data_IF_594581783570
#
_entry.id   IF_594581783570
#
_cell.length_a   1.000
_cell.length_b   1.000
_cell.length_c   1.000
_cell.angle_alpha   90.00
_cell.angle_beta   90.00
_cell.angle_gamma   90.00
#
_symmetry.space_group_name_H-M   'P 1'
#
loop_
_entity.id
_entity.type
_entity.pdbx_description
1 polymer ?
#
# COMPACT_ATOMS: atom_id res chain seq x y z
N UNK A 1 26.15 -27.56 -4.52
CA UNK A 1 27.43 -27.57 -4.05
C UNK A 1 27.67 -29.02 -3.04
N UNK A 2 27.97 -30.34 -2.72
CA UNK A 2 27.94 -31.58 -1.65
C UNK A 2 28.78 -31.12 -0.47
N UNK A 3 28.78 -31.94 0.46
CA UNK A 3 28.77 -31.77 1.79
C UNK A 3 30.85 -31.88 1.24
N UNK A 4 30.94 -33.38 0.37
CA UNK A 4 32.65 -33.49 0.03
C UNK A 4 32.91 -32.49 -0.70
N UNK A 5 32.62 -31.30 -0.72
CA UNK A 5 32.94 -30.09 -1.70
C UNK A 5 32.90 -30.48 -3.50
N UNK A 6 32.25 -31.84 -3.42
CA UNK A 6 31.56 -31.73 -5.04
C UNK A 6 30.49 -30.95 -5.53
N UNK A 7 31.24 -30.41 -6.75
CA UNK A 7 30.26 -29.46 -7.72
C UNK A 7 29.09 -30.04 -8.92
N UNK A 8 27.96 -30.42 -8.49
CA UNK A 8 27.27 -30.72 -9.46
C UNK A 8 26.03 -29.61 -10.54
N UNK A 9 26.35 -30.17 -11.80
CA UNK A 9 25.24 -29.40 -12.52
C UNK A 9 23.72 -29.46 -12.01
N UNK A 10 22.75 -28.63 -11.90
CA UNK A 10 21.30 -28.59 -11.73
C UNK A 10 20.80 -30.41 -12.49
N UNK A 11 20.99 -30.07 -13.23
CA UNK A 11 20.43 -31.57 -13.99
C UNK A 11 21.34 -32.94 -13.87
N UNK A 12 22.54 -32.88 -13.44
CA UNK A 12 23.26 -33.97 -12.75
C UNK A 12 22.64 -34.41 -11.47
N UNK A 13 22.61 -33.63 -10.90
CA UNK A 13 21.62 -33.49 -9.57
C UNK A 13 20.84 -34.57 -10.05
N UNK A 14 19.84 -33.64 -10.44
CA UNK A 14 18.37 -34.28 -10.31
C UNK A 14 17.94 -35.71 -11.30
N UNK A 15 18.84 -36.10 -12.57
CA UNK A 15 19.22 -37.44 -12.85
C UNK A 15 20.02 -38.09 -12.55
N UNK A 16 20.21 -37.98 -11.00
CA UNK A 16 20.99 -38.82 -10.14
C UNK A 16 19.85 -40.15 -9.65
N UNK A 17 17.94 -39.50 -9.97
CA UNK A 17 17.34 -40.31 -9.78
C UNK A 17 17.29 -41.14 -8.07
N UNK A 18 17.08 -42.39 -7.84
CA UNK A 18 16.71 -42.91 -6.31
C UNK A 18 18.12 -42.90 -5.83
N UNK A 19 19.65 -42.06 -6.19
CA UNK A 19 20.86 -42.11 -5.61
C UNK A 19 20.72 -40.97 -5.24
N UNK A 20 19.97 -39.82 -5.04
CA UNK A 20 20.13 -38.50 -5.18
C UNK A 20 20.59 -38.25 -3.75
N UNK A 21 20.96 -38.87 -2.86
CA UNK A 21 21.54 -38.48 -1.16
C UNK A 21 23.16 -39.33 -1.14
N UNK A 22 23.46 -39.66 -2.64
CA UNK A 22 24.74 -40.21 -2.33
C UNK A 22 26.08 -39.01 -3.44
N UNK A 23 26.86 -38.61 -2.86
CA UNK A 23 28.17 -38.61 -3.78
C UNK A 23 28.57 -39.11 -5.11
N UNK A 24 27.98 -38.56 -6.60
CA UNK A 24 28.40 -39.74 -7.69
C UNK A 24 29.86 -40.08 -7.60
N UNK A 25 30.80 -39.32 -6.87
CA UNK A 25 32.29 -39.81 -6.81
C UNK A 25 32.89 -40.12 -5.75
N UNK A 26 32.54 -40.07 -4.54
CA UNK A 26 32.54 -40.53 -3.36
C UNK A 26 32.05 -41.54 -2.63
N UNK A 27 30.77 -41.63 -3.59
CA UNK A 27 29.46 -42.22 -2.58
C UNK A 27 28.93 -42.41 -1.43
N UNK A 28 29.61 -40.80 -0.74
CA UNK A 28 29.02 -40.55 0.80
C UNK A 28 27.77 -39.96 0.86
N UNK A 29 27.50 -40.52 1.73
CA UNK A 29 26.17 -40.15 1.84
C UNK A 29 25.68 -38.67 2.24
N UNK A 30 24.88 -37.78 1.89
CA UNK A 30 24.04 -36.33 2.23
C UNK A 30 23.03 -36.45 2.36
N UNK A 31 22.40 -35.24 2.69
CA UNK A 31 21.30 -34.84 3.07
C UNK A 31 20.75 -33.79 2.12
N UNK A 32 19.59 -33.49 1.38
CA UNK A 32 18.96 -32.28 0.51
C UNK A 32 19.16 -30.55 1.64
N UNK A 33 19.11 -30.70 2.57
CA UNK A 33 19.18 -29.87 3.66
C UNK A 33 21.25 -29.05 3.59
N UNK A 34 21.89 -30.41 3.24
CA UNK A 34 23.36 -30.09 3.60
C UNK A 34 23.87 -29.56 1.66
N UNK A 35 23.09 -29.22 0.78
CA UNK A 35 23.30 -29.06 -0.52
C UNK A 35 23.52 -27.07 -0.17
N UNK A 36 24.26 -26.51 -0.77
CA UNK A 36 24.44 -25.24 -1.06
C UNK A 36 24.58 -25.25 -2.24
N UNK A 37 23.13 -24.50 -2.83
CA UNK A 37 23.12 -24.18 -4.21
C UNK A 37 23.54 -22.78 -4.36
N UNK A 38 24.82 -22.93 -5.73
CA UNK A 38 25.44 -21.83 -5.48
C UNK A 38 25.00 -20.99 -7.36
N UNK A 39 24.71 -20.12 -8.03
CA UNK A 39 24.65 -19.65 -9.11
C UNK A 39 26.06 -19.10 -9.52
N UNK A 40 26.38 -19.65 -11.05
CA UNK A 40 27.87 -19.12 -11.72
C UNK A 40 27.18 -18.13 -12.89
N UNK A 41 27.93 -17.52 -12.91
CA UNK A 41 27.24 -16.81 -14.11
C UNK A 41 27.63 -17.04 -15.56
N UNK A 42 26.91 -17.58 -16.47
CA UNK A 42 27.39 -17.89 -17.67
C UNK A 42 29.06 -18.02 -17.89
N UNK A 43 29.10 -16.74 -17.98
CA UNK A 43 30.38 -15.95 -17.98
C UNK A 43 31.55 -16.24 -17.74
N UNK A 44 31.20 -16.57 -16.35
CA UNK A 44 32.49 -17.00 -15.37
C UNK A 44 32.36 -19.08 -16.07
N UNK A 45 31.74 -19.07 -16.38
CA UNK A 45 32.40 -20.89 -16.66
C UNK A 45 32.84 -20.71 -18.31
N UNK A 46 31.87 -19.83 -18.99
CA UNK A 46 32.53 -19.93 -20.36
C UNK A 46 33.57 -19.28 -20.67
N UNK A 47 34.28 -18.16 -19.71
CA UNK A 47 35.50 -17.99 -19.67
C UNK A 47 36.49 -18.56 -19.05
N UNK A 48 36.45 -19.94 -18.50
CA UNK A 48 37.16 -20.50 -17.93
C UNK A 48 38.10 -21.14 -19.42
N UNK A 49 39.55 -21.40 -19.20
CA UNK A 49 40.14 -21.94 -19.98
C UNK A 49 40.24 -23.86 -20.00
N UNK A 50 40.08 -24.03 -21.31
CA UNK A 50 40.05 -25.30 -21.30
C UNK A 50 40.53 -26.03 -22.54
N UNK A 51 40.95 -27.75 -22.61
CA UNK A 51 41.45 -28.03 -23.94
C UNK A 51 40.67 -28.71 -24.38
N UNK A 52 40.81 -28.53 -25.97
CA UNK A 52 39.68 -29.69 -27.09
C UNK A 52 39.65 -30.91 -26.27
N UNK A 53 38.00 -31.60 -26.67
CA UNK A 53 38.25 -32.73 -26.68
C UNK A 53 38.74 -33.74 -27.15
N UNK A 54 39.52 -33.57 -28.02
CA UNK A 54 40.20 -33.95 -29.41
C UNK A 54 41.69 -33.83 -28.62
N UNK A 55 41.56 -33.57 -27.26
CA UNK A 55 43.25 -33.46 -27.25
C UNK A 55 43.84 -34.79 -26.84
N UNK A 56 43.08 -36.04 -26.34
CA UNK A 56 43.88 -37.21 -26.43
C UNK A 56 43.79 -37.82 -27.64
N UNK A 57 43.62 -37.11 -28.74
CA UNK A 57 43.32 -37.42 -29.75
C UNK A 57 44.76 -36.99 -30.66
N UNK A 58 45.57 -35.76 -29.85
CA UNK A 58 46.53 -34.77 -30.83
C UNK A 58 46.06 -33.65 -30.74
N UNK A 59 44.59 -33.11 -30.84
CA UNK A 59 44.76 -31.80 -30.31
C UNK A 59 45.21 -30.86 -29.68
N UNK A 60 46.21 -29.97 -29.80
CA UNK A 60 46.77 -29.25 -28.45
C UNK A 60 46.25 -27.79 -28.60
N UNK A 61 45.04 -27.37 -29.28
CA UNK A 61 44.28 -26.30 -28.71
C UNK A 61 43.95 -26.37 -27.47
N UNK A 62 43.93 -25.08 -26.73
CA UNK A 62 43.67 -24.48 -25.48
C UNK A 62 43.40 -23.30 -25.57
N UNK A 63 41.85 -22.75 -25.26
CA UNK A 63 41.41 -21.63 -25.49
C UNK A 63 40.06 -20.99 -24.03
N UNK A 64 39.29 -20.16 -24.25
CA UNK A 64 37.94 -20.39 -23.43
C UNK A 64 37.36 -21.10 -23.31
N UNK A 65 36.58 -21.43 -22.95
CA UNK A 65 35.11 -22.31 -22.79
C UNK A 65 34.44 -22.05 -23.52
N UNK A 66 33.96 -20.50 -23.97
CA UNK A 66 33.13 -20.16 -25.23
C UNK A 66 33.54 -19.93 -26.47
N UNK A 67 35.13 -19.78 -26.83
CA UNK A 67 35.63 -20.28 -28.15
C UNK A 67 35.96 -21.87 -28.33
N UNK A 68 35.60 -22.76 -27.39
CA UNK A 68 36.77 -24.13 -27.65
C UNK A 68 35.34 -24.68 -28.80
N UNK A 69 33.92 -24.66 -28.98
CA UNK A 69 33.11 -25.17 -29.37
C UNK A 69 32.73 -24.54 -30.90
N UNK A 70 33.64 -23.14 -31.29
CA UNK A 70 34.07 -22.66 -32.62
C UNK A 70 35.31 -23.63 -33.42
N UNK A 71 36.15 -24.06 -32.62
CA UNK A 71 37.34 -24.88 -32.59
C UNK A 71 36.73 -26.10 -33.52
N UNK A 72 35.89 -26.75 -32.12
CA UNK A 72 35.58 -28.23 -32.46
C UNK A 72 35.14 -27.91 -33.88
N UNK A 73 34.05 -27.28 -34.02
CA UNK A 73 33.16 -26.94 -35.24
C UNK A 73 33.69 -27.23 -36.56
N UNK A 74 34.68 -25.65 -36.60
CA UNK A 74 35.14 -25.30 -37.66
C UNK A 74 37.19 -25.68 -37.89
N UNK A 75 37.80 -25.44 -36.64
CA UNK A 75 39.15 -25.86 -36.74
C UNK A 75 40.12 -26.80 -36.53
N UNK A 76 39.06 -27.55 -36.04
CA UNK A 76 39.90 -28.98 -35.21
C UNK A 76 40.17 -29.68 -36.59
N UNK A 77 41.00 -30.13 -36.78
CA UNK A 77 41.79 -30.92 -37.50
C UNK A 77 41.54 -32.54 -37.03
N UNK A 78 41.32 -32.88 -35.66
CA UNK A 78 40.78 -33.73 -35.17
C UNK A 78 39.38 -34.53 -35.02
N UNK A 79 38.87 -33.57 -34.97
CA UNK A 79 37.10 -33.71 -35.52
C UNK A 79 36.69 -35.14 -36.35
N UNK A 80 36.22 -36.19 -35.91
CA UNK A 80 35.89 -37.11 -37.05
C UNK A 80 34.19 -37.38 -36.62
N UNK A 81 33.84 -37.17 -38.15
CA UNK A 81 32.31 -37.96 -37.90
C UNK A 81 31.91 -38.46 -39.09
N UNK A 82 30.58 -39.87 -39.19
CA UNK A 82 30.63 -40.30 -39.88
C UNK A 82 29.53 -39.82 -40.92
N UNK A 83 30.28 -40.58 -41.86
CA UNK A 83 29.82 -40.40 -42.79
C UNK A 83 28.04 -40.96 -43.55
N UNK A 84 27.03 -40.05 -43.71
CA UNK A 84 25.69 -40.80 -43.75
C UNK A 84 25.76 -42.14 -44.99
N UNK A 85 26.30 -41.97 -46.20
CA UNK A 85 26.38 -42.90 -47.05
C UNK A 85 27.10 -44.08 -46.71
N UNK A 86 27.89 -44.10 -46.44
CA UNK A 86 29.04 -45.18 -46.04
C UNK A 86 29.56 -45.74 -44.49
N UNK A 87 28.71 -44.76 -43.72
CA UNK A 87 29.12 -44.82 -42.18
C UNK A 87 30.61 -45.00 -41.71
N UNK A 88 32.07 -44.76 -43.09
CA UNK A 88 32.89 -44.93 -42.29
C UNK A 88 33.05 -43.31 -41.67
N UNK A 89 34.49 -43.33 -41.02
CA UNK A 89 34.54 -42.68 -40.00
C UNK A 89 35.59 -41.13 -40.73
N UNK A 90 34.94 -40.23 -40.79
CA UNK A 90 36.00 -39.71 -41.87
C UNK A 90 36.42 -38.11 -40.67
N UNK A 91 37.44 -37.19 -41.13
CA UNK A 91 37.69 -36.38 -40.77
C UNK A 91 36.75 -35.04 -41.18
N UNK A 92 35.76 -34.46 -40.34
CA UNK A 92 34.82 -33.38 -40.17
C UNK A 92 35.20 -32.40 -41.69
N UNK A 93 36.25 -31.86 -41.64
CA UNK A 93 37.19 -30.93 -42.64
C UNK A 93 36.83 -31.67 -44.18
N UNK A 94 37.26 -33.31 -44.47
CA UNK A 94 37.19 -33.73 -45.38
C UNK A 94 35.92 -34.31 -46.10
N UNK A 95 34.92 -34.66 -44.81
CA UNK A 95 33.90 -34.88 -45.47
C UNK A 95 33.22 -34.71 -46.62
N UNK A 96 33.19 -33.14 -47.38
CA UNK A 96 33.24 -33.01 -48.51
C UNK A 96 33.63 -33.57 -49.82
N UNK A 97 35.03 -33.78 -49.67
CA UNK A 97 35.47 -34.32 -50.45
C UNK A 97 35.76 -35.81 -50.49
N UNK A 98 35.51 -36.50 -49.42
CA UNK A 98 35.02 -37.98 -49.19
C UNK A 98 33.72 -37.90 -49.88
N UNK A 99 32.45 -37.16 -49.53
CA UNK A 99 31.72 -37.33 -50.59
C UNK A 99 31.53 -37.15 -52.00
N UNK A 100 32.81 -36.45 -52.29
CA UNK A 100 32.54 -35.85 -54.02
C UNK A 100 33.73 -37.43 -54.73
N UNK A 101 34.62 -37.83 -53.52
CA UNK A 101 35.62 -38.52 -54.40
C UNK A 101 35.70 -39.97 -53.62
N UNK A 102 35.29 -40.53 -53.16
CA UNK A 102 36.14 -41.49 -51.78
C UNK A 102 34.84 -42.28 -51.35
N UNK A 103 33.70 -41.89 -51.66
CA UNK A 103 32.41 -42.81 -50.92
C UNK A 103 31.34 -43.38 -51.70
N UNK A 104 31.73 -44.92 -50.83
CA UNK A 104 30.89 -45.74 -51.91
C UNK A 104 29.80 -46.19 -50.93
N UNK A 105 28.71 -46.34 -51.09
CA UNK A 105 27.46 -46.43 -50.31
C UNK A 105 27.55 -47.70 -49.83
N UNK A 106 26.97 -48.08 -48.75
CA UNK A 106 27.59 -49.23 -48.24
C UNK A 106 25.43 -49.80 -49.09
N UNK A 107 25.89 -51.03 -49.95
CA UNK A 107 24.83 -51.23 -50.66
C UNK A 107 24.31 -52.47 -49.70
N UNK A 108 23.03 -52.15 -49.05
CA UNK A 108 22.32 -52.36 -48.45
C UNK A 108 22.13 -54.59 -48.65
N UNK A 109 23.35 -55.43 -48.12
CA UNK A 109 23.41 -56.50 -47.92
C UNK A 109 22.37 -56.80 -47.06
N UNK A 110 20.65 -57.10 -47.25
CA UNK A 110 19.93 -58.24 -46.30
C UNK A 110 18.63 -57.98 -47.12
N UNK A 111 18.48 -58.47 -48.20
CA UNK A 111 17.17 -58.87 -48.75
C UNK A 111 16.97 -60.36 -48.02
N UNK A 112 16.22 -59.88 -46.17
CA UNK A 112 15.42 -60.93 -45.96
C UNK A 112 14.04 -60.54 -45.16
N UNK A 113 13.24 -61.02 -45.96
CA UNK A 113 12.01 -61.56 -45.00
C UNK A 113 11.05 -59.53 -45.46
N UNK A 114 10.41 -59.60 -46.57
CA UNK A 114 9.54 -58.64 -46.64
C UNK A 114 8.21 -58.64 -46.31
N UNK A 115 8.06 -60.06 -46.09
CA UNK A 115 6.41 -60.13 -45.24
C UNK A 115 6.59 -59.61 -43.57
N UNK A 116 7.42 -59.99 -43.44
CA UNK A 116 7.92 -59.74 -41.70
C UNK A 116 8.09 -58.02 -41.41
N UNK A 117 8.76 -57.54 -42.47
CA UNK A 117 8.27 -55.93 -42.12
C UNK A 117 6.94 -55.39 -42.91
N UNK A 118 5.93 -56.13 -43.62
CA UNK A 118 5.11 -55.42 -43.94
C UNK A 118 3.72 -55.70 -42.99
N UNK A 119 4.26 -56.89 -41.74
CA UNK A 119 3.57 -57.65 -40.55
C UNK A 119 3.47 -56.81 -39.61
N UNK A 120 4.93 -56.22 -39.37
CA UNK A 120 5.42 -55.08 -38.44
C UNK A 120 4.70 -53.63 -38.84
N UNK A 121 4.45 -53.23 -39.90
CA UNK A 121 4.08 -52.20 -40.03
C UNK A 121 2.93 -51.91 -40.38
N UNK A 122 1.75 -52.96 -40.43
CA UNK A 122 0.10 -52.87 -40.38
C UNK A 122 -0.03 -53.30 -38.70
N UNK A 123 0.96 -53.44 -37.89
CA UNK A 123 1.12 -53.74 -36.63
C UNK A 123 1.15 -52.47 -35.87
N UNK A 124 2.13 -51.74 -36.47
CA UNK A 124 2.29 -50.43 -36.14
C UNK A 124 0.94 -49.25 -36.42
N UNK A 125 0.71 -49.62 -37.75
CA UNK A 125 -0.80 -48.80 -38.02
C UNK A 125 -1.95 -48.95 -37.07
N UNK A 126 -1.93 -49.84 -36.78
CA UNK A 126 -3.09 -50.46 -36.16
C UNK A 126 -2.89 -50.09 -34.19
N UNK A 127 -1.82 -50.15 -34.16
CA UNK A 127 -1.45 -49.50 -32.62
C UNK A 127 -1.68 -47.83 -32.56
N UNK A 128 -1.01 -47.08 -33.91
CA UNK A 128 -0.89 -45.86 -33.87
C UNK A 128 -3.04 -45.54 -33.78
N UNK A 129 -3.05 -46.32 -35.07
CA UNK A 129 -4.57 -45.79 -34.52
C UNK A 129 -5.74 -45.87 -33.46
N UNK A 130 -5.17 -47.21 -32.87
CA UNK A 130 -5.44 -47.01 -31.32
C UNK A 130 -5.20 -45.70 -30.78
N UNK A 131 -3.81 -45.46 -30.29
CA UNK A 131 -3.37 -44.61 -30.02
C UNK A 131 -3.96 -42.42 -29.90
N UNK A 132 -4.33 -42.74 -31.64
CA UNK A 132 -5.58 -41.25 -31.86
C UNK A 132 -6.72 -41.42 -31.27
N UNK A 133 -7.84 -43.26 -31.16
CA UNK A 133 -8.58 -42.97 -31.00
C UNK A 133 -8.85 -42.70 -29.70
N UNK A 134 -7.57 -43.43 -28.65
CA UNK A 134 -7.46 -43.48 -26.92
C UNK A 134 -7.27 -41.71 -26.94
N UNK A 135 -6.25 -41.02 -27.76
CA UNK A 135 -5.99 -39.52 -27.51
C UNK A 135 -7.08 -38.53 -27.67
N UNK A 136 -7.94 -39.13 -28.94
CA UNK A 136 -9.57 -37.93 -28.60
C UNK A 136 -10.35 -38.55 -27.81
N UNK A 137 -10.48 -39.44 -27.46
CA UNK A 137 -11.29 -39.52 -25.77
C UNK A 137 -11.12 -39.20 -25.00
N UNK A 138 -9.38 -38.95 -24.80
CA UNK A 138 -9.08 -38.12 -23.71
C UNK A 138 -9.58 -36.77 -23.74
N UNK A 139 -9.02 -36.34 -25.03
CA UNK A 139 -9.54 -34.89 -25.34
C UNK A 139 -10.75 -34.38 -24.63
N UNK A 140 -11.80 -35.01 -25.04
CA UNK A 140 -12.97 -35.36 -24.77
C UNK A 140 -13.48 -35.03 -23.45
N UNK A 141 -12.73 -36.05 -22.71
CA UNK A 141 -12.63 -36.24 -21.27
C UNK A 141 -12.62 -34.77 -20.39
N UNK A 142 -11.52 -34.24 -20.97
CA UNK A 142 -10.20 -33.15 -20.45
C UNK A 142 -11.45 -31.80 -20.73
N UNK A 143 -11.86 -31.71 -21.66
CA UNK A 143 -12.75 -31.03 -22.27
C UNK A 143 -14.03 -30.72 -21.54
N UNK A 144 -14.77 -31.98 -21.10
CA UNK A 144 -15.81 -31.88 -19.93
C UNK A 144 -15.48 -32.00 -18.63
N UNK A 145 -14.18 -32.09 -18.07
CA UNK A 145 -13.81 -31.69 -17.32
C UNK A 145 -13.53 -30.23 -16.79
N UNK A 146 -12.79 -29.31 -18.22
CA UNK A 146 -12.68 -27.89 -17.88
C UNK A 146 -14.02 -27.29 -17.51
N UNK A 147 -15.41 -28.10 -18.30
CA UNK A 147 -16.40 -27.16 -18.33
C UNK A 147 -16.91 -27.48 -17.16
N UNK A 148 -16.97 -28.26 -16.02
CA UNK A 148 -17.07 -28.57 -14.82
C UNK A 148 -16.46 -27.46 -13.74
N UNK A 149 -15.07 -27.68 -14.11
CA UNK A 149 -14.59 -26.44 -13.31
C UNK A 149 -15.04 -25.50 -13.54
N UNK A 150 -15.16 -25.10 -14.87
CA UNK A 150 -15.83 -23.49 -14.64
C UNK A 150 -17.10 -23.09 -14.13
N UNK A 151 -17.95 -24.44 -14.02
CA UNK A 151 -19.50 -23.91 -14.02
C UNK A 151 -19.31 -24.12 -12.37
N UNK A 152 -18.55 -25.34 -11.29
CA UNK A 152 -18.37 -24.89 -10.12
C UNK A 152 -17.95 -24.08 -9.52
N UNK A 153 -16.93 -23.49 -10.19
CA UNK A 153 -16.14 -21.95 -10.11
C UNK A 153 -16.85 -21.18 -9.77
N UNK A 154 -17.27 -20.86 -10.74
CA UNK A 154 -17.93 -19.25 -11.16
C UNK A 154 -19.51 -19.70 -10.22
N UNK A 155 -20.63 -20.55 -10.15
CA UNK A 155 -21.55 -21.04 -9.49
C UNK A 155 -21.57 -20.66 -8.16
N UNK A 156 -20.20 -21.14 -8.06
CA UNK A 156 -20.42 -21.24 -6.09
C UNK A 156 -19.65 -19.98 -5.45
N UNK A 157 -18.78 -19.02 -6.37
CA UNK A 157 -17.71 -17.95 -5.96
C UNK A 157 -19.18 -17.11 -6.68
N UNK A 158 -20.00 -16.79 -7.29
CA UNK A 158 -20.46 -15.81 -7.33
C UNK A 158 -21.69 -16.03 -7.09
N UNK A 159 -22.29 -16.85 -6.16
CA UNK A 159 -23.02 -17.13 -4.93
C UNK A 159 -22.77 -16.45 -3.52
N UNK A 160 -21.23 -17.18 -3.61
CA UNK A 160 -21.06 -16.78 -1.83
C UNK A 160 -20.56 -15.47 -2.56
N UNK A 161 -20.11 -14.40 -3.26
CA UNK A 161 -19.65 -13.25 -3.24
C UNK A 161 -20.66 -12.19 -3.36
N UNK A 162 -22.24 -12.89 -3.94
CA UNK A 162 -23.54 -12.24 -3.51
C UNK A 162 -23.82 -12.18 -1.59
N UNK A 163 -24.06 -13.56 -1.26
CA UNK A 163 -24.10 -13.91 0.13
C UNK A 163 -23.28 -13.04 1.15
N UNK A 164 -22.27 -12.91 0.56
CA UNK A 164 -21.07 -11.85 1.55
C UNK A 164 -21.33 -10.51 1.45
N UNK A 165 -21.63 -9.83 0.42
CA UNK A 165 -22.11 -8.43 0.28
C UNK A 165 -23.20 -8.24 0.62
N UNK A 166 -24.71 -8.82 0.45
CA UNK A 166 -25.53 -9.20 1.13
C UNK A 166 -25.59 -9.04 2.94
N UNK A 167 -24.69 -9.73 3.59
CA UNK A 167 -24.18 -9.88 4.96
C UNK A 167 -23.53 -8.98 5.40
N UNK A 168 -22.72 -7.89 4.27
CA UNK A 168 -21.89 -6.67 4.85
C UNK A 168 -22.74 -5.79 5.05
N UNK A 169 -23.23 -5.42 3.76
CA UNK A 169 -24.51 -4.25 3.65
C UNK A 169 -25.60 -4.29 4.70
N UNK A 170 -26.39 -5.28 5.21
CA UNK A 170 -27.15 -5.84 6.48
C UNK A 170 -26.11 -5.01 7.54
N UNK A 171 -24.96 -6.02 8.22
CA UNK A 171 -24.21 -5.27 9.05
C UNK A 171 -23.74 -4.16 9.01
N UNK A 172 -23.51 -3.36 8.00
CA UNK A 172 -23.32 -1.76 8.00
C UNK A 172 -24.67 -1.22 8.30
N UNK A 173 -25.76 -1.44 7.86
CA UNK A 173 -27.19 -0.64 7.75
C UNK A 173 -27.11 -0.60 9.30
N UNK A 174 -27.53 -2.04 10.07
CA UNK A 174 -27.63 -2.07 11.44
C UNK A 174 -26.33 -1.08 12.17
N UNK A 175 -25.36 -0.95 12.09
CA UNK A 175 -24.13 -0.46 12.96
C UNK A 175 -24.23 0.95 12.37
N UNK A 176 -24.41 1.56 11.69
CA UNK A 176 -25.43 2.93 11.27
C UNK A 176 -26.29 3.11 11.70
N UNK A 177 -27.17 2.43 12.27
CA UNK A 177 -28.74 2.93 12.39
C UNK A 177 -28.13 3.00 14.24
N UNK A 178 -27.65 1.82 14.70
CA UNK A 178 -27.02 2.14 16.23
C UNK A 178 -26.56 3.32 16.46
N UNK A 179 -25.32 3.55 15.52
CA UNK A 179 -24.50 4.91 15.85
C UNK A 179 -25.16 5.89 15.96
N UNK A 180 -26.40 6.38 15.12
CA UNK A 180 -27.15 7.54 14.71
C UNK A 180 -28.08 7.70 15.97
N UNK A 181 -28.41 6.36 16.39
CA UNK A 181 -29.88 6.41 17.62
C UNK A 181 -28.73 7.13 18.79
N UNK A 182 -27.72 5.91 19.14
CA UNK A 182 -27.16 6.55 19.93
C UNK A 182 -26.39 8.42 19.98
N UNK A 183 -26.49 8.63 19.36
CA UNK A 183 -25.43 10.33 19.27
C UNK A 183 -26.73 11.36 19.02
N UNK A 184 -27.96 10.56 18.84
CA UNK A 184 -29.02 11.86 18.85
C UNK A 184 -29.51 11.42 20.39
N UNK A 185 -29.37 10.33 21.15
CA UNK A 185 -29.92 10.05 22.26
C UNK A 185 -29.06 11.21 23.16
N UNK A 186 -28.01 10.96 23.07
CA UNK A 186 -26.76 11.44 23.79
C UNK A 186 -26.64 13.31 23.41
N UNK A 187 -26.98 13.45 22.65
CA UNK A 187 -26.84 15.20 22.15
C UNK A 187 -28.59 15.22 22.60
N UNK A 188 -29.68 14.77 23.06
CA UNK A 188 -30.52 15.13 23.27
C UNK A 188 -30.72 15.31 25.23
N UNK A 189 -30.08 14.48 25.51
CA UNK A 189 -29.79 14.58 26.86
C UNK A 189 -28.51 15.82 27.04
N UNK A 190 -27.69 15.61 26.58
CA UNK A 190 -26.78 17.41 26.40
C UNK A 190 -28.02 18.38 26.08
N UNK A 191 -28.91 18.33 25.24
CA UNK A 191 -29.72 19.14 24.93
C UNK A 191 -30.10 19.77 26.28
N UNK A 192 -30.71 18.54 27.18
CA UNK A 192 -31.65 18.58 28.08
C UNK A 192 -31.26 19.40 29.18
N UNK A 193 -30.07 18.64 29.96
CA UNK A 193 -28.97 19.63 30.96
C UNK A 193 -28.76 21.15 30.31
N UNK A 194 -28.30 21.53 29.22
CA UNK A 194 -27.91 22.75 28.96
C UNK A 194 -29.34 23.80 28.54
N UNK A 195 -30.48 22.93 28.39
CA UNK A 195 -31.61 23.77 28.81
C UNK A 195 -31.43 23.92 30.04
N UNK A 196 -31.68 22.87 31.06
CA UNK A 196 -31.94 23.29 32.70
C UNK A 196 -30.41 24.40 32.82
N UNK A 197 -30.05 24.39 32.52
CA UNK A 197 -28.42 25.26 33.41
C UNK A 197 -28.91 26.50 33.01
N UNK A 198 -29.04 26.80 31.51
CA UNK A 198 -29.78 28.09 31.02
C UNK A 198 -31.16 28.29 31.76
N UNK A 199 -31.84 28.10 32.11
CA UNK A 199 -33.31 28.09 32.74
C UNK A 199 -32.98 28.58 34.02
N UNK A 200 -31.96 27.79 34.82
CA UNK A 200 -32.16 28.20 36.34
C UNK A 200 -31.09 29.85 36.27
N UNK A 201 -30.00 29.83 35.56
CA UNK A 201 -29.26 30.95 35.42
C UNK A 201 -30.14 32.29 35.08
N UNK A 202 -31.10 32.09 34.11
CA UNK A 202 -32.03 32.92 33.46
C UNK A 202 -32.95 33.43 34.95
N UNK A 203 -33.38 32.37 35.71
CA UNK A 203 -34.32 32.55 36.82
C UNK A 203 -33.28 33.56 37.97
N UNK A 204 -32.27 32.41 37.91
CA UNK A 204 -31.35 34.04 39.03
C UNK A 204 -30.80 34.78 38.70
N UNK A 205 -30.80 35.53 37.17
CA UNK A 205 -30.57 36.48 37.45
C UNK A 205 -32.05 37.74 37.10
N UNK A 206 -32.98 37.10 36.72
CA UNK A 206 -34.35 37.68 37.25
C UNK A 206 -34.46 38.18 38.69
N UNK A 207 -33.99 36.85 39.32
CA UNK A 207 -34.49 37.39 40.61
C UNK A 207 -33.40 38.75 41.13
N UNK A 208 -32.16 38.56 40.95
CA UNK A 208 -31.25 39.68 41.21
C UNK A 208 -31.80 40.84 40.70
N UNK A 209 -32.35 40.71 39.26
CA UNK A 209 -32.28 42.17 39.02
C UNK A 209 -33.84 42.56 39.79
N UNK A 210 -34.82 41.81 39.98
CA UNK A 210 -36.08 42.14 40.70
C UNK A 210 -35.52 43.03 41.93
N UNK A 211 -34.56 42.42 42.48
CA UNK A 211 -33.95 42.57 44.08
C UNK A 211 -33.68 44.33 43.96
N UNK A 212 -32.74 44.18 42.50
CA UNK A 212 -32.13 45.61 42.77
C UNK A 212 -32.37 46.71 42.24
N UNK A 213 -33.96 45.97 41.73
CA UNK A 213 -34.97 47.13 41.28
C UNK A 213 -35.60 47.50 42.65
N UNK A 214 -36.15 46.79 43.61
CA UNK A 214 -36.73 47.21 44.32
C UNK A 214 -35.81 48.37 45.19
N UNK A 215 -34.07 48.17 45.25
CA UNK A 215 -33.41 48.68 46.16
C UNK A 215 -33.20 49.94 45.44
N UNK A 216 -33.33 50.32 44.12
CA UNK A 216 -33.10 51.45 43.51
C UNK A 216 -34.32 52.15 44.05
N UNK A 217 -35.82 51.58 43.57
CA UNK A 217 -36.65 52.40 43.99
C UNK A 217 -36.90 52.59 45.65
N UNK A 218 -35.88 51.89 46.46
CA UNK A 218 -35.86 52.40 47.88
C UNK A 218 -35.25 53.60 48.02
N UNK A 219 -33.70 53.87 47.46
CA UNK A 219 -32.93 54.51 47.40
C UNK A 219 -33.21 55.77 46.33
N UNK A 220 -33.99 56.20 45.41
CA UNK A 220 -34.89 57.01 44.86
C UNK A 220 -35.88 57.32 45.81
N UNK A 221 -36.75 56.75 46.66
CA UNK A 221 -37.41 57.19 47.84
C UNK A 221 -37.04 57.80 48.40
N UNK A 222 -35.88 57.74 49.71
CA UNK A 222 -35.18 58.01 50.04
C UNK A 222 -34.24 59.41 50.05
N UNK A 223 -34.01 59.38 48.38
CA UNK A 223 -33.36 61.32 47.93
C UNK A 223 -34.11 62.16 47.88
N UNK A 224 -35.46 61.83 47.25
CA UNK A 224 -37.01 61.97 47.13
C UNK A 224 -37.02 63.02 48.64
N UNK A 225 -37.26 62.29 49.96
CA UNK A 225 -37.70 62.81 51.53
C UNK A 225 -35.88 63.82 51.21
N UNK A 226 -35.35 63.58 51.18
CA UNK A 226 -33.97 64.26 51.74
C UNK A 226 -34.45 65.65 50.89
N UNK A 227 -34.67 65.32 49.62
CA UNK A 227 -34.78 66.94 49.07
C UNK A 227 -36.16 67.73 49.32
N UNK A 228 -37.34 66.99 49.80
CA UNK A 228 -38.09 67.72 50.37
C UNK A 228 -38.14 67.97 51.56
N UNK A 229 -37.12 67.42 52.29
CA UNK A 229 -36.75 67.94 53.88
C UNK A 229 -35.98 69.31 53.51
N UNK A 230 -34.80 68.87 52.50
CA UNK A 230 -33.67 70.48 52.29
C UNK A 230 -34.73 71.52 51.57
N UNK A 231 -36.10 71.18 50.76
CA UNK A 231 -36.23 72.61 50.30
C UNK A 231 -37.00 72.83 51.39
N UNK A 232 -37.61 72.29 52.39
CA UNK A 232 -38.81 72.93 53.40
C UNK A 232 -38.05 73.51 54.73
N UNK A 233 -36.87 73.23 54.87
CA UNK A 233 -35.76 73.66 55.43
C UNK A 233 -35.31 75.28 55.26
N UNK A 234 -35.01 75.22 53.76
CA UNK A 234 -34.95 76.89 53.41
C UNK A 234 -35.76 77.64 53.04
N UNK A 235 -37.19 77.20 53.37
CA UNK A 235 -38.21 78.14 53.27
C UNK A 235 -38.22 78.74 54.06
N UNK A 236 -37.18 79.06 55.70
CA UNK A 236 -36.92 80.29 56.64
C UNK A 236 -36.44 81.55 55.98
N UNK A 237 -37.31 82.34 55.44
CA UNK A 237 -36.39 83.58 54.35
C UNK A 237 -35.94 83.75 55.79
N UNK A 238 -34.63 83.67 55.96
CA UNK A 238 -33.02 84.85 56.04
C UNK A 238 -32.08 83.89 55.70
N UNK A 239 -31.06 84.89 55.15
CA UNK A 239 -29.65 84.66 54.54
C UNK A 239 -29.97 83.68 53.19
N UNK A 240 -30.12 83.83 52.15
CA UNK A 240 -29.52 83.69 50.99
C UNK A 240 -28.30 83.98 51.00
N UNK A 241 -27.30 82.88 50.98
CA UNK A 241 -25.56 83.47 50.77
C UNK A 241 -24.73 82.72 51.48
N UNK A 242 -24.82 81.20 50.86
CA UNK A 242 -23.87 80.32 50.92
C UNK A 242 -24.26 78.47 50.57
N UNK A 243 -25.40 78.14 50.25
CA UNK A 243 -25.25 76.83 49.79
C UNK A 243 -25.56 76.40 48.50
N UNK A 244 -25.05 77.19 47.55
CA UNK A 244 -24.71 76.56 45.85
C UNK A 244 -23.56 75.85 45.77
N UNK A 245 -22.61 75.46 46.81
CA UNK A 245 -21.42 74.42 46.20
C UNK A 245 -21.23 73.13 46.66
N UNK A 246 -22.14 72.94 48.05
CA UNK A 246 -22.44 71.69 48.23
C UNK A 246 -23.37 70.48 47.32
N UNK A 247 -24.20 71.49 46.31
CA UNK A 247 -25.37 70.25 45.41
C UNK A 247 -24.56 70.02 44.78
N UNK A 248 -23.05 70.56 44.39
CA UNK A 248 -22.24 70.20 43.16
C UNK A 248 -21.38 68.87 43.44
N UNK A 249 -20.99 68.41 44.94
CA UNK A 249 -20.50 67.91 45.15
C UNK A 249 -21.15 66.28 45.19
N UNK A 250 -22.59 66.26 45.36
CA UNK A 250 -23.28 64.89 45.63
C UNK A 250 -23.43 64.50 44.57
N UNK A 251 -23.30 65.16 43.09
CA UNK A 251 -23.10 64.77 41.74
C UNK A 251 -22.53 63.81 41.45
N UNK A 252 -21.13 63.83 42.36
CA UNK A 252 -20.13 63.02 41.64
C UNK A 252 -20.14 61.32 42.51
N UNK A 253 -21.38 61.24 43.49
CA UNK A 253 -21.24 59.83 43.69
C UNK A 253 -21.83 58.96 43.51
N UNK A 254 -22.99 59.28 42.76
CA UNK A 254 -24.29 59.03 41.80
C UNK A 254 -24.37 58.08 40.73
N UNK A 255 -23.12 57.76 39.94
CA UNK A 255 -22.66 57.28 39.02
C UNK A 255 -20.71 56.84 38.96
N UNK A 256 -20.51 55.99 39.94
CA UNK A 256 -19.13 55.00 39.82
C UNK A 256 -19.49 54.50 38.39
N UNK A 257 -18.49 55.29 37.49
CA UNK A 257 -18.25 54.78 35.85
C UNK A 257 -17.60 53.08 36.16
N UNK A 258 -16.75 53.16 37.23
CA UNK A 258 -16.27 51.52 37.66
C UNK A 258 -17.49 50.75 37.82
N UNK A 259 -18.45 50.53 38.56
CA UNK A 259 -19.56 50.15 38.43
C UNK A 259 -20.28 49.38 37.13
N UNK A 260 -20.08 50.27 36.20
CA UNK A 260 -21.04 50.36 34.88
C UNK A 260 -19.55 49.33 34.00
N UNK A 261 -18.74 50.05 34.75
CA UNK A 261 -17.32 49.80 33.86
C UNK A 261 -17.56 47.95 34.04
N UNK A 262 -17.72 47.57 35.45
CA UNK A 262 -17.80 45.98 36.47
C UNK A 262 -18.48 45.39 35.87
N UNK A 263 -19.69 46.20 35.49
CA UNK A 263 -20.70 45.09 34.85
C UNK A 263 -20.39 45.07 33.13
N UNK A 264 -19.87 45.97 32.89
CA UNK A 264 -19.71 45.28 31.07
C UNK A 264 -18.44 44.39 31.30
N UNK A 265 -17.22 44.43 32.52
CA UNK A 265 -16.12 43.76 32.25
C UNK A 265 -16.99 41.99 32.45
N UNK A 266 -17.88 42.11 33.44
CA UNK A 266 -18.46 40.83 33.83
C UNK A 266 -19.40 39.93 32.39
N UNK A 267 -19.80 41.01 32.04
CA UNK A 267 -20.79 40.74 30.58
C UNK A 267 -19.60 40.36 29.66
N UNK A 268 -18.67 40.98 29.30
CA UNK A 268 -17.65 40.71 28.21
C UNK A 268 -17.09 39.37 28.41
N UNK A 269 -16.92 39.18 29.86
CA UNK A 269 -16.25 38.16 30.87
C UNK A 269 -17.03 37.07 30.50
N UNK A 270 -18.12 36.54 30.82
CA UNK A 270 -19.55 35.66 30.51
C UNK A 270 -19.78 35.35 28.64
N UNK A 271 -19.30 36.57 28.39
CA UNK A 271 -19.83 36.20 27.03
C UNK A 271 -18.73 35.67 26.17
N UNK A 272 -17.26 35.78 26.72
CA UNK A 272 -16.16 35.24 26.00
C UNK A 272 -15.59 33.80 26.76
N UNK A 273 -16.30 33.77 27.93
CA UNK A 273 -16.41 31.90 28.57
C UNK A 273 -17.68 31.27 27.19
N UNK A 274 -18.49 31.75 27.24
CA UNK A 274 -19.57 31.02 26.33
C UNK A 274 -18.83 30.70 24.89
N UNK A 275 -18.51 31.94 24.27
CA UNK A 275 -17.97 31.34 22.72
C UNK A 275 -17.11 30.36 23.56
N UNK A 276 -15.83 30.27 24.27
CA UNK A 276 -14.60 29.42 24.72
C UNK A 276 -15.41 28.15 24.79
N UNK A 277 -16.32 27.88 25.54
CA UNK A 277 -16.77 26.46 25.92
C UNK A 277 -17.84 26.10 24.90
N UNK A 278 -18.53 26.86 23.87
CA UNK A 278 -18.86 26.14 22.87
C UNK A 278 -17.66 26.03 21.51
N UNK A 279 -16.37 26.54 21.53
CA UNK A 279 -15.72 26.43 20.69
C UNK A 279 -14.73 25.09 20.64
N UNK A 280 -14.50 24.57 22.28
CA UNK A 280 -14.06 23.76 22.78
C UNK A 280 -14.40 22.75 22.84
N UNK A 281 -15.79 22.92 22.87
CA UNK A 281 -16.97 21.21 22.28
C UNK A 281 -17.43 21.21 21.22
N UNK A 282 -16.96 22.00 19.91
CA UNK A 282 -17.31 22.41 18.66
C UNK A 282 -16.72 21.79 17.47
N UNK A 283 -15.37 21.28 17.61
CA UNK A 283 -14.18 20.88 16.76
C UNK A 283 -13.61 19.64 17.30
N UNK A 284 -14.25 18.56 16.46
CA UNK A 284 -13.71 17.45 15.85
C UNK A 284 -13.58 17.46 14.59
N UNK A 285 -12.72 18.22 14.03
CA UNK A 285 -12.64 18.39 12.88
C UNK A 285 -10.95 17.99 12.17
N UNK A 286 -10.86 16.79 12.55
CA UNK A 286 -9.66 16.15 11.70
C UNK A 286 -9.29 16.35 10.46
N UNK A 287 -8.12 17.17 10.53
CA UNK A 287 -8.13 17.53 9.05
C UNK A 287 -7.37 17.05 8.27
N UNK A 288 -7.93 15.03 7.20
CA UNK A 288 -7.04 14.60 6.54
C UNK A 288 -6.75 15.26 5.13
N UNK A 289 -5.56 15.49 4.60
CA UNK A 289 -5.04 16.02 3.69
C UNK A 289 -5.19 14.72 2.99
N UNK A 290 -6.54 14.79 2.23
CA UNK A 290 -6.54 13.49 1.13
C UNK A 290 -5.57 13.62 -0.03
N UNK A 291 -5.46 14.71 -0.61
CA UNK A 291 -4.21 14.46 -1.26
C UNK A 291 -2.83 15.58 -1.57
N UNK A 292 -1.79 14.68 -1.03
CA UNK A 292 -0.64 14.94 -0.62
C UNK A 292 0.63 15.66 -1.82
N UNK A 293 -0.22 14.87 -3.27
CA UNK A 293 0.46 15.39 -4.21
C UNK A 293 -0.25 16.84 -4.82
N UNK A 294 -1.40 17.39 -4.87
CA UNK A 294 -1.91 18.65 -5.13
C UNK A 294 -1.29 19.69 -4.18
N UNK A 295 -0.94 19.34 -2.82
CA UNK A 295 -0.40 20.49 -2.02
C UNK A 295 1.30 20.94 -2.22
N UNK A 296 2.21 20.11 -2.93
CA UNK A 296 2.97 20.05 -2.91
C UNK A 296 3.29 20.95 -4.48
N UNK A 297 2.52 20.45 -5.46
CA UNK A 297 2.29 21.61 -6.78
C UNK A 297 2.24 22.81 -6.62
N UNK A 298 1.20 23.38 -5.84
CA UNK A 298 0.87 24.50 -5.91
C UNK A 298 2.12 25.50 -4.41
N UNK A 299 3.35 25.27 -3.92
CA UNK A 299 3.89 25.32 -3.74
C UNK A 299 5.00 25.80 -4.09
N UNK A 300 5.30 25.40 -5.42
CA UNK A 300 6.45 26.08 -6.63
C UNK A 300 6.29 27.03 -7.08
N UNK A 301 4.99 27.83 -6.81
CA UNK A 301 4.77 29.31 -7.63
C UNK A 301 5.19 30.21 -6.25
N UNK A 302 5.69 30.36 -5.22
CA UNK A 302 5.82 31.18 -3.86
C UNK A 302 6.88 30.96 -3.15
N UNK A 303 8.25 30.72 -3.82
CA UNK A 303 9.40 30.96 -3.27
C UNK A 303 9.81 32.24 -3.77
N UNK A 304 9.71 33.46 -3.03
CA UNK A 304 10.46 34.65 -3.18
C UNK A 304 11.40 34.62 -2.65
N UNK A 305 12.60 33.80 -2.04
CA UNK A 305 13.37 34.45 -1.49
C UNK A 305 14.11 35.50 -1.08
N UNK A 306 13.89 36.06 0.02
CA UNK A 306 14.17 37.41 0.96
C UNK A 306 16.17 36.67 0.67
N UNK A 307 17.33 36.94 0.49
CA UNK A 307 18.62 37.23 0.46
C UNK A 307 18.75 38.90 0.21
N UNK A 308 19.13 39.48 0.78
CA UNK A 308 19.38 41.19 1.27
C UNK A 308 20.59 41.91 0.30
N UNK A 309 20.53 43.11 0.08
CA UNK A 309 21.58 43.66 0.33
C UNK A 309 20.92 45.03 0.31
N UNK A 310 20.99 46.64 1.38
CA UNK A 310 21.17 47.48 1.45
C UNK A 310 22.08 47.68 0.74
N UNK A 311 21.86 48.03 -0.20
CA UNK A 311 22.99 48.83 -1.60
C UNK A 311 22.66 49.97 -2.26
N UNK A 312 22.61 50.73 -1.76
CA UNK A 312 22.25 51.78 -2.46
C UNK A 312 23.22 52.52 -2.94
N UNK A 313 23.31 53.32 -4.67
CA UNK A 313 23.27 55.20 -4.40
C UNK A 313 22.51 55.51 -5.34
N UNK A 314 22.38 56.60 -4.82
CA UNK A 314 22.15 57.78 -5.80
C UNK A 314 22.47 58.96 -5.56
N UNK A 315 23.00 60.05 -6.46
CA UNK A 315 22.32 60.27 -7.64
C UNK A 315 22.75 59.81 -9.09
#
# INVERSE_FOLDING_TARGET
MLPCLHLLCQSCYEGAGAKRNHCPFHKEPFQEEDLVWSTFSRDSILGRKVRCWNAEHGCDAEDVASAMLEHFANACQFHVVRCPECSESVRHRHIAEHLACDCEPQRARDQASDDNFSNAFMEVKGTLAKILEENSALHTKMDSFEDRLRTDTSGAFAAQSTSIADAVTAALERKSSELTTGAEAALAEDQREVTAEVRDALAYVQRTMKENSKACERNVSCLEDRVVKAVCEERKPADAGSSLSEMTTAKKEAASVEDEAKALELLAVASLSIRSDVLSKSVPYEWTIDDWNGFFRKSSDRLHYFTGNDGRPGP
#
